data_IF_733310194380
#
_entry.id   IF_733310194380
#
_cell.length_a   1.000
_cell.length_b   1.000
_cell.length_c   1.000
_cell.angle_alpha   90.00
_cell.angle_beta   90.00
_cell.angle_gamma   90.00
#
_symmetry.space_group_name_H-M   'P 1'
#
loop_
_entity.id
_entity.type
_entity.pdbx_description
1 polymer ?
#
# COMPACT_ATOMS: atom_id res chain seq x y z
N UNK A 1 -3.47 12.21 35.66
CA UNK A 1 -2.89 10.26 35.35
C UNK A 1 -1.37 10.38 36.53
N UNK A 2 -0.62 11.33 36.80
CA UNK A 2 0.25 11.63 37.15
C UNK A 2 -0.15 11.53 38.65
N UNK A 3 -1.40 12.26 39.21
CA UNK A 3 -2.26 12.25 40.47
C UNK A 3 -2.29 11.27 41.43
N UNK A 4 -3.02 10.22 39.94
CA UNK A 4 -3.75 8.77 40.00
C UNK A 4 -2.63 7.69 40.73
N UNK A 5 -1.00 7.75 39.94
CA UNK A 5 -0.46 6.88 39.95
C UNK A 5 0.44 7.45 41.42
N UNK A 6 0.34 8.87 42.17
CA UNK A 6 0.73 9.00 43.35
C UNK A 6 0.05 8.31 44.49
N UNK A 7 -1.08 8.55 44.48
CA UNK A 7 -2.17 8.27 45.01
C UNK A 7 -2.37 6.54 45.37
N UNK A 8 -1.65 6.34 43.98
CA UNK A 8 -1.80 4.19 44.24
C UNK A 8 -0.16 4.23 44.99
N UNK A 9 0.50 4.97 44.57
CA UNK A 9 1.80 4.90 45.55
C UNK A 9 1.72 4.68 46.83
N UNK A 10 1.16 5.41 47.33
CA UNK A 10 0.93 6.48 48.71
C UNK A 10 0.04 5.37 49.37
N UNK A 11 -0.96 4.55 48.64
CA UNK A 11 -1.97 3.57 49.19
C UNK A 11 -1.03 2.54 49.45
N UNK A 12 -0.08 2.20 48.07
CA UNK A 12 0.33 1.17 48.70
C UNK A 12 1.46 0.97 49.57
N UNK A 13 2.30 2.10 49.76
CA UNK A 13 3.16 2.11 50.92
C UNK A 13 2.46 2.54 52.02
N UNK A 14 1.37 2.41 52.65
CA UNK A 14 0.73 2.39 53.73
C UNK A 14 0.36 1.16 54.27
N UNK A 15 0.21 0.31 52.73
CA UNK A 15 -0.64 -1.06 53.36
C UNK A 15 0.75 -1.58 53.38
N UNK A 16 1.43 -1.65 52.76
CA UNK A 16 3.07 -2.66 52.98
C UNK A 16 3.39 -2.20 54.11
N UNK A 17 3.20 -1.05 55.11
CA UNK A 17 3.72 -0.39 56.30
C UNK A 17 2.77 -1.33 57.07
N UNK A 18 1.64 -1.11 57.01
CA UNK A 18 0.80 -1.72 58.14
C UNK A 18 0.57 -3.45 57.71
N UNK A 19 1.06 -4.20 56.57
CA UNK A 19 1.40 -6.02 56.16
C UNK A 19 2.88 -5.68 57.88
N UNK A 20 4.00 -5.27 57.64
CA UNK A 20 4.73 -4.94 58.25
C UNK A 20 4.65 -4.79 59.77
N UNK A 21 4.23 -4.00 60.23
CA UNK A 21 3.35 -3.97 61.95
C UNK A 21 2.52 -5.33 62.16
N UNK A 22 1.79 -5.72 61.39
CA UNK A 22 0.95 -6.72 61.75
C UNK A 22 1.66 -8.30 61.57
N UNK A 23 2.83 -8.18 61.31
CA UNK A 23 3.27 -9.71 60.98
C UNK A 23 2.77 -10.36 60.04
N UNK A 24 2.08 -9.71 58.91
CA UNK A 24 1.75 -10.53 58.34
C UNK A 24 2.74 -11.77 56.83
N UNK A 25 2.28 -12.74 56.85
CA UNK A 25 2.80 -13.38 56.55
C UNK A 25 3.44 -12.82 54.24
N UNK A 26 4.52 -12.71 54.18
CA UNK A 26 5.06 -12.02 52.94
C UNK A 26 4.34 -12.07 52.08
N UNK A 27 3.76 -13.40 51.52
CA UNK A 27 2.93 -13.85 50.83
C UNK A 27 1.52 -12.45 50.09
N UNK A 28 1.28 -12.09 51.56
CA UNK A 28 -0.41 -10.89 51.64
C UNK A 28 0.68 -9.47 50.60
N UNK A 29 1.62 -9.26 51.11
CA UNK A 29 2.43 -8.18 50.48
C UNK A 29 2.70 -8.56 49.33
N UNK A 30 3.07 -9.80 48.61
CA UNK A 30 3.58 -9.34 46.95
C UNK A 30 1.79 -9.41 46.63
N UNK A 31 0.86 -10.09 47.00
CA UNK A 31 -0.44 -10.11 46.77
C UNK A 31 -1.31 -8.88 46.30
N UNK A 32 -0.97 -7.81 47.24
CA UNK A 32 -0.89 -6.64 47.60
C UNK A 32 -0.52 -6.05 46.33
N UNK A 33 0.56 -5.79 46.07
CA UNK A 33 1.84 -5.61 45.52
C UNK A 33 1.34 -5.77 43.41
N UNK A 34 1.28 -6.90 43.59
CA UNK A 34 0.89 -7.11 42.26
C UNK A 34 -0.60 -6.67 41.93
N UNK A 35 -1.77 -6.82 42.43
CA UNK A 35 -2.89 -5.89 42.41
C UNK A 35 -3.11 -4.28 42.16
N UNK A 36 -1.91 -3.59 42.81
CA UNK A 36 -1.73 -2.39 42.68
C UNK A 36 -1.27 -2.29 41.42
N UNK A 37 -0.23 -2.88 40.89
CA UNK A 37 1.06 -3.07 40.04
C UNK A 37 -0.15 -2.84 38.56
N UNK A 38 -0.84 -4.12 38.60
CA UNK A 38 -1.89 -4.27 37.75
C UNK A 38 -2.77 -2.86 37.58
N UNK A 39 -3.47 -2.54 38.33
CA UNK A 39 -4.27 -1.39 38.14
C UNK A 39 -3.44 0.00 38.06
N UNK A 40 -2.42 0.03 38.30
CA UNK A 40 -1.34 1.42 37.63
C UNK A 40 -1.15 1.00 36.56
N UNK A 41 -0.86 -0.47 35.89
CA UNK A 41 -0.39 -0.71 34.66
C UNK A 41 -1.79 -0.47 33.39
N UNK A 42 -3.14 -0.48 34.31
CA UNK A 42 -4.31 -0.73 33.67
C UNK A 42 -4.43 1.25 33.44
N UNK A 43 -4.36 1.58 34.12
CA UNK A 43 -4.39 3.31 34.36
C UNK A 43 -3.47 3.87 33.58
N UNK A 44 -1.98 3.65 33.36
CA UNK A 44 -1.33 3.82 32.29
C UNK A 44 -2.00 3.51 30.66
N UNK A 45 -1.68 2.35 30.44
CA UNK A 45 -2.82 1.79 29.16
C UNK A 45 -4.02 3.04 28.63
N UNK A 46 -4.80 3.17 29.65
CA UNK A 46 -5.98 3.97 29.28
C UNK A 46 -5.32 5.36 29.25
N UNK A 47 -4.68 5.62 29.60
CA UNK A 47 -4.00 7.43 28.99
C UNK A 47 -3.38 7.60 27.97
N UNK A 48 -3.43 6.57 26.61
CA UNK A 48 -3.03 6.67 25.47
C UNK A 48 -1.03 7.32 25.29
N UNK A 49 -0.12 7.23 26.97
CA UNK A 49 0.77 7.52 26.96
C UNK A 49 1.81 6.60 26.38
N UNK A 50 1.18 4.72 26.20
CA UNK A 50 1.62 3.44 26.36
C UNK A 50 2.62 3.32 24.65
N UNK A 51 3.26 4.42 24.68
CA UNK A 51 4.60 4.39 23.48
C UNK A 51 6.26 3.93 23.84
N UNK A 52 6.56 2.73 23.92
CA UNK A 52 8.10 2.21 24.15
C UNK A 52 7.97 1.15 25.11
N UNK A 53 8.93 0.23 24.76
CA UNK A 53 9.32 -0.53 25.96
C UNK A 53 9.82 -0.22 27.20
N UNK A 54 10.55 0.83 27.39
CA UNK A 54 10.99 1.17 29.01
C UNK A 54 9.91 1.29 30.04
N UNK A 55 8.56 1.43 29.42
CA UNK A 55 7.28 1.38 30.89
C UNK A 55 6.78 -0.25 31.23
N UNK A 56 6.65 -0.59 30.23
CA UNK A 56 6.25 -2.18 29.97
C UNK A 56 7.51 -3.03 31.04
N UNK A 57 8.75 -2.90 31.16
CA UNK A 57 9.76 -3.51 31.60
C UNK A 57 9.69 -2.77 33.17
N UNK A 58 9.38 -1.53 33.17
CA UNK A 58 9.41 -1.07 34.84
C UNK A 58 7.82 -0.89 35.32
N UNK A 59 6.95 -1.60 34.41
CA UNK A 59 5.26 -1.47 35.24
C UNK A 59 5.85 -3.20 36.10
N UNK A 60 7.00 -3.79 35.86
CA UNK A 60 6.85 -5.01 36.99
C UNK A 60 7.32 -4.34 38.34
N UNK A 61 7.44 -3.14 38.21
CA UNK A 61 8.23 -2.82 39.44
C UNK A 61 6.80 -1.93 40.10
N UNK A 62 5.32 -1.74 39.71
CA UNK A 62 4.67 -1.40 40.11
C UNK A 62 4.26 0.14 39.92
N UNK A 63 3.49 0.68 40.76
CA UNK A 63 3.60 2.38 40.23
C UNK A 63 4.88 3.09 40.45
N UNK A 64 5.91 2.78 41.46
CA UNK A 64 7.21 3.20 41.29
C UNK A 64 7.62 3.31 40.39
N UNK A 65 8.20 1.92 39.58
CA UNK A 65 8.61 2.37 38.24
C UNK A 65 7.93 2.42 37.15
N UNK A 66 6.55 2.69 37.16
CA UNK A 66 5.69 3.67 36.39
C UNK A 66 5.72 5.31 36.39
N UNK A 67 5.97 6.03 37.53
CA UNK A 67 6.72 7.15 37.53
C UNK A 67 8.32 7.51 37.36
N UNK A 68 8.93 6.16 37.89
CA UNK A 68 10.94 6.09 37.49
C UNK A 68 10.83 6.59 35.68
N UNK A 69 9.54 6.19 35.19
CA UNK A 69 9.86 6.10 33.45
C UNK A 69 9.24 7.24 33.13
N UNK A 70 8.66 7.83 33.91
CA UNK A 70 8.46 9.43 32.48
C UNK A 70 8.73 10.30 32.82
N UNK A 71 10.24 10.62 33.78
CA UNK A 71 11.46 11.67 33.13
C UNK A 71 11.99 11.24 31.87
N UNK A 72 12.33 9.35 32.56
CA UNK A 72 13.37 9.10 31.46
C UNK A 72 12.83 8.95 29.94
N UNK A 73 11.03 8.83 29.95
CA UNK A 73 10.90 9.18 28.07
C UNK A 73 10.91 10.57 27.91
N UNK A 74 11.40 11.32 28.57
CA UNK A 74 11.21 13.02 28.53
C UNK A 74 12.94 13.27 27.82
N UNK A 75 13.40 12.45 28.35
CA UNK A 75 15.33 12.94 28.20
C UNK A 75 15.69 11.91 27.11
N UNK A 76 15.25 10.67 26.87
CA UNK A 76 15.14 10.01 25.65
C UNK A 76 14.47 10.50 24.32
N UNK A 77 13.67 11.11 24.42
CA UNK A 77 12.33 11.59 23.48
C UNK A 77 13.38 12.76 22.76
N UNK A 78 14.27 13.40 23.46
CA UNK A 78 15.00 14.26 22.98
C UNK A 78 16.17 14.23 22.13
N UNK A 79 17.07 12.72 22.19
CA UNK A 79 18.07 12.67 21.31
C UNK A 79 18.12 11.86 20.06
N UNK A 80 16.58 11.67 19.55
CA UNK A 80 16.30 11.00 18.78
C UNK A 80 15.69 11.46 17.43
N UNK A 81 16.04 13.24 17.68
CA UNK A 81 15.06 13.81 16.40
C UNK A 81 16.09 14.97 16.55
N UNK A 82 17.56 14.66 15.51
CA UNK A 82 18.56 15.60 15.45
C UNK A 82 19.16 15.24 14.17
N UNK A 83 18.43 14.80 12.80
CA UNK A 83 19.45 14.42 12.08
C UNK A 83 18.79 15.39 10.37
N UNK A 84 17.39 15.06 10.56
CA UNK A 84 16.49 14.72 9.17
C UNK A 84 16.10 15.85 8.98
N UNK A 85 15.36 16.65 9.81
CA UNK A 85 14.24 17.14 9.81
C UNK A 85 14.88 18.64 9.21
N UNK A 86 16.33 19.34 9.03
CA UNK A 86 17.09 20.51 8.30
C UNK A 86 16.92 20.00 7.00
N UNK A 87 16.48 19.14 6.32
CA UNK A 87 16.88 18.99 4.51
C UNK A 87 15.30 19.04 4.06
N UNK A 88 14.43 19.12 4.99
CA UNK A 88 13.20 18.81 4.40
C UNK A 88 12.14 19.64 5.12
N UNK A 89 11.53 20.46 4.90
CA UNK A 89 10.60 21.90 5.73
C UNK A 89 9.67 21.05 6.56
N UNK A 90 8.88 21.74 7.51
CA UNK A 90 8.20 21.39 8.51
C UNK A 90 7.03 20.87 7.88
N UNK A 91 6.90 19.44 7.51
CA UNK A 91 5.31 18.53 7.31
C UNK A 91 4.99 18.43 8.02
N UNK A 92 3.02 18.47 8.06
CA UNK A 92 2.23 18.74 9.48
C UNK A 92 1.49 16.95 9.15
N UNK A 93 3.01 16.43 10.27
CA UNK A 93 2.60 15.06 10.34
C UNK A 93 1.84 14.58 11.05
N UNK A 94 0.73 14.79 11.85
CA UNK A 94 -0.11 14.39 12.85
C UNK A 94 -1.02 14.18 12.56
N UNK A 95 -1.96 15.07 11.95
CA UNK A 95 -3.58 14.28 11.01
C UNK A 95 -3.39 13.76 10.00
N UNK A 96 -2.36 13.92 9.29
CA UNK A 96 -2.10 12.98 8.34
C UNK A 96 -1.96 11.20 8.65
N UNK A 97 -1.23 10.77 8.96
CA UNK A 97 -0.85 10.00 10.30
C UNK A 97 -2.12 9.02 10.19
N UNK A 98 -2.94 9.59 11.17
CA UNK A 98 -4.30 9.37 11.48
C UNK A 98 -5.37 9.21 10.51
N UNK A 99 -5.01 9.71 9.54
CA UNK A 99 -6.22 9.87 7.87
C UNK A 99 -5.25 8.62 7.46
N UNK A 100 -4.06 8.90 7.55
CA UNK A 100 -3.73 7.15 5.99
C UNK A 100 -3.91 5.63 7.27
N UNK A 101 -4.06 5.65 8.52
CA UNK A 101 -3.83 4.27 9.41
C UNK A 101 -5.23 4.19 9.17
N UNK A 102 -6.73 5.07 9.37
CA UNK A 102 -8.00 5.17 9.04
C UNK A 102 -8.44 4.63 7.77
N UNK A 103 -7.71 5.42 6.83
CA UNK A 103 -7.80 4.68 5.48
C UNK A 103 -7.40 3.30 5.15
N UNK A 104 -5.98 3.04 5.94
CA UNK A 104 -5.68 1.21 5.90
C UNK A 104 -6.77 0.39 6.49
N UNK A 105 -7.25 1.07 7.29
CA UNK A 105 -8.39 0.45 8.30
C UNK A 105 -9.54 0.21 7.54
N UNK A 106 -9.81 1.30 6.60
CA UNK A 106 -11.24 0.83 5.89
C UNK A 106 -10.82 -0.10 4.67
N UNK A 107 -9.37 0.09 4.21
CA UNK A 107 -9.25 -0.65 2.87
C UNK A 107 -8.90 -2.49 3.78
N UNK A 108 -8.56 -2.57 5.36
CA UNK A 108 -8.39 -3.92 5.89
C UNK A 108 -10.38 -4.21 5.59
N UNK A 109 -11.35 -3.46 5.94
CA UNK A 109 -12.84 -4.05 5.88
C UNK A 109 -13.23 -4.00 4.55
N UNK A 110 -12.52 -4.25 3.26
CA UNK A 110 -12.86 -4.51 2.15
C UNK A 110 -13.13 -3.55 0.99
N UNK A 111 -13.69 -2.61 1.32
CA UNK A 111 -14.30 -1.28 0.44
C UNK A 111 -13.53 -0.38 -0.16
N UNK A 112 -12.19 -0.87 -0.96
CA UNK A 112 -11.66 0.28 -1.47
C UNK A 112 -10.84 -0.48 -2.78
N UNK A 113 -11.19 -0.79 -4.08
CA UNK A 113 -11.03 -1.47 -4.96
C UNK A 113 -9.72 -0.66 -5.99
N UNK A 114 -9.59 0.17 -5.34
CA UNK A 114 -8.11 1.15 -5.88
C UNK A 114 -6.80 1.63 -5.24
N UNK A 115 -5.50 0.79 -5.49
CA UNK A 115 -4.89 1.35 -4.88
C UNK A 115 -3.77 2.62 -4.94
N UNK A 116 -4.23 3.58 -4.35
CA UNK A 116 -3.70 4.83 -4.51
C UNK A 116 -2.18 5.34 -3.89
N UNK A 117 -1.39 5.97 -4.86
CA UNK A 117 0.12 6.45 -4.65
C UNK A 117 0.20 6.59 -3.02
N UNK A 118 -0.70 7.04 -1.94
CA UNK A 118 -0.22 7.16 -0.51
C UNK A 118 -0.39 5.77 0.62
N UNK A 119 -1.47 4.86 -0.36
CA UNK A 119 -1.50 3.31 -0.30
C UNK A 119 -0.64 2.85 -0.29
N UNK A 120 0.26 2.70 -1.08
CA UNK A 120 1.25 2.30 -1.45
C UNK A 120 2.38 2.43 -1.03
N UNK A 121 2.56 3.78 -0.82
CA UNK A 121 3.63 4.12 0.11
C UNK A 121 3.50 3.80 1.60
N UNK A 122 2.82 3.53 1.85
CA UNK A 122 2.04 2.76 3.48
C UNK A 122 2.34 1.67 3.30
N UNK A 123 2.18 0.96 2.23
CA UNK A 123 2.34 -1.01 2.36
C UNK A 123 3.93 -1.05 2.12
N UNK A 124 4.77 -0.35 0.97
CA UNK A 124 5.85 -0.31 1.25
C UNK A 124 6.80 -0.04 2.70
N UNK A 125 6.13 0.78 3.39
CA UNK A 125 6.67 1.11 4.71
C UNK A 125 6.20 -0.26 5.86
N UNK A 126 5.17 -0.60 5.23
CA UNK A 126 4.92 -2.10 6.27
C UNK A 126 6.16 -3.39 5.82
N UNK A 127 5.93 -3.17 4.69
CA UNK A 127 7.00 -3.93 4.32
C UNK A 127 8.80 -3.99 4.38
N UNK A 128 9.00 -2.92 4.23
CA UNK A 128 10.36 -2.53 4.86
C UNK A 128 10.41 -2.93 6.46
N UNK A 129 9.72 -2.41 7.40
CA UNK A 129 10.10 -2.15 8.47
C UNK A 129 8.88 -2.34 9.43
N UNK A 130 7.97 -2.71 8.95
CA UNK A 130 7.08 -3.44 9.87
C UNK A 130 7.48 -5.17 10.88
N UNK A 131 6.97 -5.45 12.00
CA UNK A 131 6.84 -6.75 11.88
C UNK A 131 6.21 -8.00 11.79
N UNK A 132 7.01 -9.10 11.59
CA UNK A 132 6.86 -10.46 10.97
C UNK A 132 5.38 -10.71 10.45
N UNK A 133 4.21 -10.89 11.12
CA UNK A 133 3.18 -10.74 11.16
C UNK A 133 2.17 -9.08 10.29
N UNK A 134 2.67 -8.31 10.47
CA UNK A 134 2.02 -7.06 9.89
C UNK A 134 2.64 -6.92 8.36
N UNK A 135 3.97 -7.68 8.00
CA UNK A 135 4.17 -8.10 6.50
C UNK A 135 3.40 -9.20 6.06
N UNK A 136 3.91 -10.04 6.90
CA UNK A 136 2.15 -11.05 6.20
C UNK A 136 0.95 -10.76 6.12
N UNK A 137 0.33 -9.97 6.82
CA UNK A 137 -1.20 -9.58 6.77
C UNK A 137 -1.29 -8.47 5.48
N UNK A 138 0.02 -7.51 5.34
CA UNK A 138 -0.20 -6.69 4.06
C UNK A 138 0.05 -7.64 2.48
N UNK A 139 0.77 -8.74 2.69
CA UNK A 139 1.25 -9.27 1.67
C UNK A 139 -0.26 -10.22 1.46
N UNK A 140 -1.06 -10.80 2.57
CA UNK A 140 -2.14 -11.83 1.50
C UNK A 140 -2.86 -10.50 1.74
N UNK A 141 -3.41 -9.39 2.27
CA UNK A 141 -4.20 -8.43 1.61
C UNK A 141 -3.66 -7.84 -0.10
N UNK A 142 -2.49 -7.64 -0.84
CA UNK A 142 -1.91 -7.62 -1.54
C UNK A 142 -2.68 -8.47 -2.78
N UNK A 143 -2.39 -9.83 -2.34
CA UNK A 143 -2.91 -10.77 -2.94
C UNK A 143 -3.65 -10.98 -3.49
N UNK A 144 -5.00 -10.55 -2.14
CA UNK A 144 -6.79 -10.66 -2.52
C UNK A 144 -6.88 -9.72 -3.56
N UNK A 145 -6.24 -8.68 -3.34
CA UNK A 145 -6.80 -7.48 -4.68
C UNK A 145 -5.99 -7.32 -5.11
N UNK A 146 -5.03 -8.35 -6.33
CA UNK A 146 -3.90 -8.06 -6.69
C UNK A 146 -4.06 -7.29 -7.92
N UNK A 147 -3.56 -6.26 -8.41
CA UNK A 147 -3.37 -5.40 -10.05
C UNK A 147 -1.54 -5.25 -9.45
N UNK A 148 -1.34 -5.58 -11.14
CA UNK A 148 -0.32 -5.38 -12.15
C UNK A 148 0.71 -4.50 -11.00
N UNK A 149 0.27 -3.23 -10.86
CA UNK A 149 1.23 -2.10 -10.10
C UNK A 149 1.54 -2.64 -8.69
N UNK A 150 1.16 -3.60 -7.98
CA UNK A 150 1.01 -4.07 -6.59
C UNK A 150 2.59 -5.18 -6.46
N UNK A 151 2.66 -5.40 -7.87
CA UNK A 151 4.08 -6.70 -8.38
C UNK A 151 4.87 -6.37 -7.60
N UNK A 152 5.61 -5.20 -7.31
CA UNK A 152 6.59 -4.81 -6.96
C UNK A 152 6.86 -5.03 -4.89
N UNK A 153 5.70 -5.09 -4.66
CA UNK A 153 5.62 -5.65 -2.83
C UNK A 153 5.78 -7.13 -2.75
N UNK A 154 5.42 -7.91 -3.88
CA UNK A 154 5.46 -9.29 -4.02
C UNK A 154 7.03 -9.77 -4.28
N UNK A 155 7.13 -8.92 -5.66
CA UNK A 155 8.95 -8.83 -5.60
C UNK A 155 10.02 -8.53 -4.17
N UNK A 156 9.38 -7.56 -3.50
CA UNK A 156 10.23 -6.93 -2.56
C UNK A 156 9.95 -7.90 -1.16
N UNK A 157 8.90 -8.98 -1.36
CA UNK A 157 8.45 -10.06 -0.63
C UNK A 157 9.60 -11.19 -0.45
N UNK A 158 10.04 -11.46 -1.63
CA UNK A 158 10.64 -12.99 -2.22
C UNK A 158 12.15 -12.46 -1.81
N UNK A 159 12.50 -11.18 -1.44
CA UNK A 159 13.76 -11.21 -0.90
C UNK A 159 13.80 -10.63 0.45
N UNK A 160 12.59 -11.02 1.12
CA UNK A 160 12.51 -10.92 2.74
C UNK A 160 13.53 -11.75 3.77
N UNK A 161 14.13 -11.24 4.58
CA UNK A 161 14.59 -11.88 5.74
C UNK A 161 13.85 -12.72 6.25
N UNK A 162 12.95 -12.97 6.33
CA UNK A 162 11.83 -14.19 7.01
C UNK A 162 11.75 -14.91 5.85
N UNK A 163 11.88 -16.44 5.94
CA UNK A 163 11.64 -17.50 5.19
C UNK A 163 10.12 -17.14 5.40
N UNK A 164 9.30 -17.83 5.80
CA UNK A 164 7.89 -17.92 5.88
C UNK A 164 7.23 -16.46 4.79
N UNK A 165 7.66 -15.69 5.15
CA UNK A 165 6.88 -14.00 4.06
C UNK A 165 7.72 -14.45 2.63
N UNK A 166 9.10 -15.01 2.49
CA UNK A 166 9.59 -15.60 1.34
C UNK A 166 8.49 -16.83 1.01
N UNK A 167 8.42 -17.73 1.31
CA UNK A 167 6.94 -18.88 0.95
C UNK A 167 6.28 -18.40 0.25
N UNK A 168 5.65 -17.45 1.09
CA UNK A 168 4.15 -16.71 0.85
C UNK A 168 4.27 -16.13 -0.73
N UNK A 169 5.57 -15.27 -0.56
CA UNK A 169 5.27 -14.56 -1.66
C UNK A 169 5.58 -15.06 -3.05
N UNK A 170 6.67 -16.43 -2.90
CA UNK A 170 6.77 -17.13 -3.95
C UNK A 170 5.36 -18.26 -4.33
N UNK A 171 4.37 -18.51 -2.99
CA UNK A 171 3.05 -18.80 -3.56
C UNK A 171 1.87 -18.14 -4.55
N UNK A 172 1.87 -16.89 -3.66
CA UNK A 172 2.08 -15.22 -4.34
C UNK A 172 1.72 -15.39 -5.73
N UNK A 173 3.18 -15.17 -6.15
CA UNK A 173 3.66 -15.39 -7.55
C UNK A 173 2.80 -16.21 -8.35
N UNK A 174 3.38 -17.11 -8.11
CA UNK A 174 2.49 -18.74 -8.83
C UNK A 174 1.12 -18.11 -9.29
N UNK A 175 0.39 -17.97 -8.15
CA UNK A 175 -0.92 -17.96 -8.57
C UNK A 175 -1.70 -16.18 -9.00
N UNK A 176 -0.75 -15.40 -8.91
CA UNK A 176 -0.74 -14.34 -9.95
C UNK A 176 -0.69 -14.84 -11.68
N UNK A 177 0.46 -15.55 -11.84
CA UNK A 177 0.68 -15.66 -12.96
C UNK A 177 -0.44 -16.56 -13.54
N UNK A 178 -1.19 -17.91 -12.92
CA UNK A 178 -2.40 -18.81 -13.15
C UNK A 178 -3.05 -17.78 -13.58
N UNK A 179 -3.37 -16.87 -12.43
CA UNK A 179 -5.27 -16.21 -12.72
C UNK A 179 -4.77 -15.34 -14.00
N UNK A 180 -3.54 -15.11 -14.42
CA UNK A 180 -3.58 -14.51 -15.79
C UNK A 180 -4.00 -15.40 -17.02
N UNK A 181 -2.95 -16.27 -16.67
CA UNK A 181 -3.34 -17.50 -18.14
C UNK A 181 -5.31 -17.70 -18.21
N UNK A 182 -5.54 -17.99 -16.99
CA UNK A 182 -6.81 -18.20 -16.54
C UNK A 182 -8.04 -17.18 -17.61
N UNK A 183 -7.29 -15.58 -17.11
CA UNK A 183 -8.35 -14.42 -17.26
C UNK A 183 -8.42 -14.61 -18.37
N UNK A 184 -6.93 -15.00 -19.16
CA UNK A 184 -6.54 -14.55 -20.53
C UNK A 184 -7.38 -15.64 -21.72
N UNK A 185 -7.33 -16.76 -20.74
CA UNK A 185 -8.57 -17.60 -21.07
C UNK A 185 -9.97 -17.88 -21.55
N UNK A 186 -10.44 -17.31 -20.85
CA UNK A 186 -11.86 -16.76 -20.31
C UNK A 186 -11.73 -15.86 -21.29
N UNK A 187 -11.10 -14.53 -21.31
CA UNK A 187 -11.24 -13.60 -22.42
C UNK A 187 -11.83 -13.96 -24.12
N UNK A 188 -10.29 -15.07 -24.23
CA UNK A 188 -10.04 -15.16 -25.65
C UNK A 188 -11.62 -16.12 -26.19
N UNK A 189 -11.75 -17.11 -25.45
CA UNK A 189 -13.14 -17.82 -25.32
C UNK A 189 -14.08 -17.14 -25.84
N UNK A 190 -14.77 -15.92 -24.98
CA UNK A 190 -15.50 -14.80 -25.01
C UNK A 190 -15.50 -14.11 -26.55
N UNK A 191 -14.46 -13.74 -27.01
CA UNK A 191 -13.78 -13.33 -28.36
C UNK A 191 -14.21 -14.09 -29.18
N UNK A 192 -13.78 -15.26 -29.23
CA UNK A 192 -14.10 -16.33 -30.39
C UNK A 192 -15.76 -16.93 -30.48
N UNK A 193 -16.60 -17.23 -29.24
CA UNK A 193 -17.58 -16.68 -29.47
C UNK A 193 -18.39 -15.64 -29.79
N UNK A 194 -17.56 -14.62 -30.05
CA UNK A 194 -18.75 -13.21 -30.24
C UNK A 194 -19.54 -12.87 -29.34
N UNK A 195 -19.67 -12.97 -27.95
CA UNK A 195 -20.56 -12.91 -27.00
C UNK A 195 -20.58 -11.80 -27.05
N UNK A 196 -19.23 -11.21 -27.08
CA UNK A 196 -18.96 -9.91 -25.90
C UNK A 196 -17.88 -8.63 -26.97
N UNK A 197 -18.66 -7.50 -27.55
CA UNK A 197 -17.41 -6.71 -27.93
C UNK A 197 -16.61 -6.08 -27.53
N UNK A 198 -17.27 -6.32 -26.06
CA UNK A 198 -16.07 -5.50 -25.01
C UNK A 198 -15.25 -6.38 -24.79
N UNK A 199 -14.62 -7.65 -24.82
CA UNK A 199 -14.04 -9.02 -24.24
C UNK A 199 -13.04 -8.68 -25.13
N UNK A 200 -12.54 -7.97 -25.99
CA UNK A 200 -11.31 -7.91 -26.90
C UNK A 200 -10.39 -6.96 -26.34
N UNK A 201 -11.57 -5.59 -26.21
CA UNK A 201 -10.85 -4.13 -25.50
C UNK A 201 -10.48 -4.78 -23.94
N UNK A 202 -10.76 -5.42 -23.18
CA UNK A 202 -10.85 -5.86 -21.76
C UNK A 202 -9.69 -6.87 -21.55
N UNK A 203 -9.51 -7.91 -22.99
CA UNK A 203 -7.91 -8.77 -23.33
C UNK A 203 -7.23 -7.61 -23.33
N UNK A 204 -7.00 -6.64 -23.86
CA UNK A 204 -5.76 -6.11 -24.74
C UNK A 204 -5.65 -5.13 -23.53
N UNK A 205 -6.29 -4.75 -22.62
CA UNK A 205 -5.84 -3.77 -21.86
C UNK A 205 -5.42 -4.22 -20.27
N UNK A 206 -5.87 -5.82 -20.20
CA UNK A 206 -5.11 -6.83 -19.13
C UNK A 206 -3.89 -7.16 -19.32
N UNK A 207 -3.23 -7.32 -20.85
CA UNK A 207 -2.46 -7.78 -21.44
C UNK A 207 -1.41 -6.36 -20.91
N UNK A 208 -2.11 -5.06 -21.35
CA UNK A 208 -0.93 -3.99 -21.13
C UNK A 208 -0.47 -4.04 -20.12
N UNK A 209 -1.78 -3.89 -18.75
CA UNK A 209 -1.69 -3.44 -17.48
C UNK A 209 -0.23 -4.56 -16.91
N UNK A 210 -0.39 -5.83 -17.07
CA UNK A 210 0.39 -6.73 -16.63
C UNK A 210 1.78 -6.55 -17.55
N UNK A 211 2.17 -6.01 -19.07
CA UNK A 211 3.27 -6.04 -19.37
C UNK A 211 3.54 -4.50 -18.98
N UNK A 212 2.84 -3.36 -18.48
CA UNK A 212 3.41 -2.24 -18.09
C UNK A 212 4.17 -2.03 -16.74
N UNK A 213 3.31 -3.10 -15.75
CA UNK A 213 3.56 -2.93 -14.49
C UNK A 213 3.74 -3.94 -13.57
N UNK A 214 4.20 -5.30 -14.00
CA UNK A 214 4.22 -6.55 -13.56
C UNK A 214 5.59 -6.59 -13.62
N UNK A 215 6.06 -6.42 -12.38
CA UNK A 215 7.92 -6.74 -12.25
C UNK A 215 7.82 -8.45 -12.04
N UNK A 216 7.02 -8.84 -11.96
CA UNK A 216 7.52 -10.82 -11.66
C UNK A 216 7.36 -11.34 -12.90
N UNK A 217 7.34 -10.52 -13.76
CA UNK A 217 7.19 -11.07 -15.41
C UNK A 217 9.09 -10.79 -15.48
N UNK A 218 9.45 -11.59 -16.88
CA UNK A 218 10.52 -11.03 -17.58
C UNK A 218 10.41 -10.09 -18.56
N UNK A 219 11.15 -9.27 -18.88
CA UNK A 219 11.16 -8.32 -19.47
C UNK A 219 10.98 -8.64 -21.10
N UNK A 220 11.18 -10.09 -21.97
CA UNK A 220 10.64 -10.51 -23.24
C UNK A 220 9.51 -11.03 -22.66
N UNK A 221 8.73 -11.94 -21.38
CA UNK A 221 7.19 -12.08 -21.07
C UNK A 221 6.55 -10.59 -21.32
N UNK A 222 6.89 -9.60 -20.64
CA UNK A 222 6.31 -8.48 -20.85
C UNK A 222 6.40 -8.03 -22.13
N UNK A 223 7.55 -8.29 -23.10
CA UNK A 223 7.55 -7.66 -24.19
C UNK A 223 6.38 -8.53 -25.01
N UNK A 224 6.30 -10.05 -25.16
CA UNK A 224 5.15 -10.53 -25.80
C UNK A 224 3.54 -10.22 -25.26
N UNK A 225 3.78 -10.01 -23.92
CA UNK A 225 1.90 -9.28 -23.34
C UNK A 225 2.08 -8.02 -24.31
N UNK A 226 2.64 -6.88 -24.31
CA UNK A 226 2.72 -5.73 -25.43
C UNK A 226 2.36 -6.08 -26.69
N UNK A 227 3.15 -6.77 -27.63
CA UNK A 227 2.39 -7.76 -28.80
C UNK A 227 1.33 -8.26 -28.59
N UNK A 228 0.91 -9.04 -28.01
CA UNK A 228 -0.34 -9.75 -27.90
C UNK A 228 -1.74 -8.70 -27.77
N UNK A 229 -1.39 -7.80 -26.74
CA UNK A 229 -2.02 -6.48 -26.71
C UNK A 229 -2.78 -5.85 -27.59
N UNK A 230 -1.52 -5.38 -28.29
CA UNK A 230 -1.84 -4.72 -29.62
C UNK A 230 -2.55 -5.38 -30.62
N UNK A 231 -2.18 -6.38 -31.19
CA UNK A 231 -2.38 -7.64 -32.15
C UNK A 231 -4.21 -7.69 -31.55
N UNK A 232 -3.93 -7.99 -30.66
CA UNK A 232 -5.94 -8.31 -29.81
C UNK A 232 -6.49 -6.95 -30.28
N UNK A 233 -6.03 -5.50 -30.18
CA UNK A 233 -6.93 -4.31 -30.38
C UNK A 233 -6.64 -4.40 -32.06
N UNK A 234 -5.86 -4.65 -32.88
CA UNK A 234 -6.18 -4.43 -34.38
C UNK A 234 -7.09 -5.68 -35.18
N UNK A 235 -7.23 -6.72 -34.29
CA UNK A 235 -8.09 -7.81 -34.74
C UNK A 235 -9.15 -7.21 -34.08
N UNK A 236 -9.78 -6.03 -33.31
CA UNK A 236 -10.81 -6.34 -32.39
C UNK A 236 -11.69 -5.02 -33.92
N UNK A 237 -11.31 -4.08 -34.21
CA UNK A 237 -12.01 -3.15 -34.96
C UNK A 237 -13.24 -3.73 -36.00
N UNK A 238 -14.18 -3.03 -35.52
CA UNK A 238 -14.97 -2.58 -36.46
C UNK A 238 -15.06 -1.20 -36.85
N UNK A 239 -14.49 -0.94 -38.88
CA UNK A 239 -14.25 0.66 -38.80
C UNK A 239 -15.20 1.36 -39.06
N UNK A 240 -15.93 2.03 -37.46
CA UNK A 240 -16.81 3.01 -37.67
C UNK A 240 -15.96 4.22 -36.89
N UNK A 241 -16.13 5.76 -37.91
CA UNK A 241 -15.09 6.71 -37.02
C UNK A 241 -15.55 7.56 -35.93
N UNK A 242 -16.70 6.63 -35.20
CA UNK A 242 -17.06 7.25 -34.10
C UNK A 242 -17.20 5.99 -32.89
N UNK A 243 -16.25 5.33 -32.95
CA UNK A 243 -16.48 3.68 -31.79
C UNK A 243 -15.43 4.58 -30.84
N UNK A 244 -16.44 4.66 -29.16
CA UNK A 244 -16.14 5.19 -27.60
C UNK A 244 -14.78 4.45 -27.82
N UNK A 245 -14.63 3.30 -28.38
CA UNK A 245 -12.60 2.82 -27.70
C UNK A 245 -12.32 3.03 -28.37
N UNK A 246 -12.01 4.55 -29.09
CA UNK A 246 -10.80 4.71 -30.05
C UNK A 246 -9.91 5.08 -29.46
N UNK A 247 -10.40 5.93 -28.37
CA UNK A 247 -9.27 6.69 -27.32
C UNK A 247 -8.61 5.44 -26.51
N UNK A 248 -9.07 4.94 -25.92
CA UNK A 248 -8.48 3.52 -25.45
C UNK A 248 -7.44 3.04 -25.99
N UNK A 249 -7.60 2.32 -27.70
CA UNK A 249 -7.09 1.50 -28.57
C UNK A 249 -5.99 2.62 -28.82
N UNK A 250 -5.76 4.01 -29.34
CA UNK A 250 -4.80 5.00 -29.51
C UNK A 250 -4.07 4.77 -28.27
N UNK A 251 -4.01 4.89 -26.91
CA UNK A 251 -3.73 5.27 -25.93
C UNK A 251 -2.77 3.99 -25.69
N UNK A 252 -2.85 2.73 -26.28
CA UNK A 252 -2.34 1.58 -26.18
C UNK A 252 -1.23 1.34 -27.13
N UNK A 253 -1.67 1.85 -28.17
CA UNK A 253 -1.07 1.80 -29.47
C UNK A 253 0.35 2.51 -29.53
N UNK A 254 -0.43 4.02 -28.51
CA UNK A 254 0.75 5.16 -28.33
C UNK A 254 2.23 4.33 -27.61
N UNK A 255 1.51 3.62 -26.57
CA UNK A 255 2.35 2.82 -25.63
C UNK A 255 3.54 1.67 -26.13
N UNK A 256 2.92 0.58 -27.30
CA UNK A 256 3.51 0.54 -27.86
C UNK A 256 4.47 0.24 -28.78
N UNK A 257 4.65 1.48 -29.32
CA UNK A 257 5.16 1.80 -30.35
C UNK A 257 6.21 2.49 -29.98
N UNK A 258 6.55 3.77 -28.50
CA UNK A 258 7.31 3.83 -27.63
C UNK A 258 8.07 2.66 -27.20
N UNK A 259 7.71 2.00 -26.78
CA UNK A 259 7.84 0.39 -25.75
C UNK A 259 8.99 -0.13 -27.18
N UNK A 260 8.85 0.25 -28.55
CA UNK A 260 9.45 -0.48 -29.57
C UNK A 260 10.28 0.20 -30.48
N UNK A 261 10.21 1.54 -29.77
CA UNK A 261 11.13 2.41 -30.38
C UNK A 261 10.68 3.31 -31.51
N UNK A 262 9.40 2.74 -32.28
CA UNK A 262 9.16 3.45 -33.05
C UNK A 262 8.50 5.20 -33.45
N UNK A 263 9.37 5.86 -32.84
CA UNK A 263 9.18 7.34 -32.59
C UNK A 263 8.51 8.13 -33.89
N UNK A 264 8.70 7.37 -34.78
CA UNK A 264 8.54 7.81 -36.55
C UNK A 264 6.57 7.61 -36.51
N UNK A 265 6.03 6.30 -35.79
CA UNK A 265 4.88 6.01 -35.76
C UNK A 265 4.28 6.56 -34.85
N UNK A 266 4.85 7.11 -33.64
CA UNK A 266 4.12 8.08 -32.36
C UNK A 266 3.83 9.59 -33.50
N UNK A 267 4.56 9.91 -34.17
CA UNK A 267 4.84 11.08 -34.45
C UNK A 267 3.39 10.93 -35.72
N UNK A 268 3.27 10.40 -36.81
CA UNK A 268 2.16 10.19 -37.22
C UNK A 268 0.96 9.56 -36.45
N UNK A 269 0.71 8.87 -35.73
CA UNK A 269 -0.47 9.01 -34.86
C UNK A 269 -0.78 9.46 -33.94
N UNK A 270 0.17 10.79 -33.47
CA UNK A 270 0.19 12.12 -32.48
C UNK A 270 -0.43 13.08 -33.88
N UNK A 271 0.10 13.07 -34.43
CA UNK A 271 -0.72 14.18 -35.48
C UNK A 271 -2.12 13.90 -36.16
N UNK A 272 -2.09 12.56 -36.48
CA UNK A 272 -3.59 12.28 -36.67
C UNK A 272 -4.67 12.11 -35.51
N UNK A 273 -4.60 12.08 -34.60
CA UNK A 273 -5.19 12.23 -33.36
C UNK A 273 -5.17 13.87 -32.80
N UNK A 274 -4.66 14.57 -32.87
CA UNK A 274 -4.44 15.94 -32.79
C UNK A 274 -5.54 16.92 -34.17
N UNK A 275 -5.30 16.15 -35.48
CA UNK A 275 -6.20 17.05 -36.86
C UNK A 275 -7.63 16.06 -36.32
N UNK A 276 -7.47 15.04 -35.58
CA UNK A 276 -9.19 14.77 -34.93
C UNK A 276 -9.70 15.44 -34.41
N UNK A 277 -9.21 15.54 -33.74
CA UNK A 277 -9.98 16.13 -32.09
C UNK A 277 -9.93 17.60 -32.61
N UNK A 278 -9.28 18.71 -33.73
CA UNK A 278 -9.41 19.72 -34.11
C UNK A 278 -11.26 19.62 -34.82
N UNK A 279 -11.28 18.66 -35.39
CA UNK A 279 -12.56 18.62 -36.35
C UNK A 279 -13.79 18.25 -35.41
N UNK A 280 -13.69 17.47 -34.42
CA UNK A 280 -14.89 17.07 -33.33
C UNK A 280 -15.41 18.26 -32.67
N UNK A 281 -15.99 18.95 -32.73
CA UNK A 281 -16.35 20.09 -31.77
C UNK A 281 -17.66 19.52 -30.43
N UNK A 282 -17.88 18.16 -30.67
CA UNK A 282 -18.66 17.70 -29.52
C UNK A 282 -17.83 17.20 -28.07
N UNK A 283 -18.54 17.31 -27.06
CA UNK A 283 -18.14 16.82 -25.70
C UNK A 283 -17.26 15.64 -25.83
N UNK A 284 -15.58 15.93 -25.45
CA UNK A 284 -15.31 14.75 -25.39
C UNK A 284 -15.24 13.68 -24.31
N UNK A 285 -15.73 12.31 -24.12
CA UNK A 285 -15.51 11.41 -23.14
C UNK A 285 -14.10 11.39 -22.51
N UNK A 286 -14.05 10.85 -21.19
CA UNK A 286 -12.75 11.16 -20.39
C UNK A 286 -11.73 10.29 -21.38
N UNK A 287 -12.00 8.91 -21.89
CA UNK A 287 -11.20 7.86 -22.52
C UNK A 287 -10.27 8.75 -23.85
N UNK A 288 -11.00 9.22 -24.59
CA UNK A 288 -10.80 9.58 -25.32
C UNK A 288 -10.03 11.41 -25.31
N UNK A 289 -10.13 11.99 -23.79
CA UNK A 289 -9.21 13.06 -23.00
C UNK A 289 -7.95 12.50 -23.26
N UNK A 290 -7.66 11.42 -22.56
CA UNK A 290 -6.75 10.85 -22.41
C UNK A 290 -5.50 10.18 -23.73
N UNK A 291 -6.27 10.00 -24.12
CA UNK A 291 -5.54 9.94 -25.58
C UNK A 291 -4.70 11.30 -26.71
N UNK A 292 -5.89 12.14 -26.69
CA UNK A 292 -5.56 13.52 -26.69
C UNK A 292 -4.31 14.31 -25.97
N UNK A 293 -4.59 14.51 -24.54
CA UNK A 293 -3.59 14.58 -23.85
C UNK A 293 -2.14 14.19 -23.92
N UNK A 294 -2.07 12.90 -24.15
CA UNK A 294 -0.63 12.02 -24.28
C UNK A 294 -0.21 12.59 -25.44
N UNK A 295 -1.16 12.56 -26.58
CA UNK A 295 -0.75 12.92 -27.78
C UNK A 295 -0.28 14.52 -28.27
N UNK A 296 -0.63 15.12 -27.43
CA UNK A 296 0.08 16.91 -27.18
C UNK A 296 1.00 17.00 -26.44
N UNK A 297 1.19 15.86 -25.18
CA UNK A 297 2.53 15.89 -24.57
C UNK A 297 3.40 15.24 -25.55
N UNK A 298 3.45 14.45 -26.26
CA UNK A 298 4.04 14.21 -27.13
C UNK A 298 4.90 15.32 -27.75
N UNK A 299 4.06 15.80 -28.69
CA UNK A 299 4.02 16.45 -29.49
C UNK A 299 4.69 17.87 -29.14
N UNK A 300 4.30 18.18 -28.26
CA UNK A 300 4.96 19.55 -27.35
C UNK A 300 6.21 19.24 -26.46
N UNK A 301 6.14 17.99 -25.45
CA UNK A 301 7.60 17.68 -25.01
C UNK A 301 8.57 17.05 -25.59
N UNK A 302 8.44 16.71 -27.01
CA UNK A 302 10.00 15.77 -27.70
C UNK A 302 10.19 17.46 -28.65
N UNK A 303 9.36 18.89 -28.70
CA UNK A 303 10.28 19.43 -28.94
C UNK A 303 11.21 20.88 -28.36
N UNK A 304 10.95 20.29 -26.87
CA UNK A 304 11.72 21.00 -26.16
C UNK A 304 12.95 19.94 -25.84
#
# INVERSE_FOLDING_TARGET
>A
MILRLIALLVVEMMILAACQISGVAAGWSLAVHAVASAFGFGVWLRSGTATGFAPAVLGVFGPLGLLAALPLVRVFKLKTQRSDDEMFGPVAGRSAQRGARLAVARMLDGRVHHATPDTLSSLVTIMRHGAVAERRCALETVVRSFEPALSPLIALALTDGDQTIRALAAAASARVAENLVLARARLSARIADGADPDAATSLATLLADHARSDVLLSDSQRLHLREDAVATMVAAVPSKADDPGSGTRDALMMEALWAAGDYAAIDRMATAIEAASERNDTPMDATHRGATTRAIWWLTGAAA
#
